data_IF_627703814928
#
_entry.id   IF_627703814928
#
_cell.length_a   1.000
_cell.length_b   1.000
_cell.length_c   1.000
_cell.angle_alpha   90.00
_cell.angle_beta   90.00
_cell.angle_gamma   90.00
#
_symmetry.space_group_name_H-M   'P 1'
#
loop_
_entity.id
_entity.type
_entity.pdbx_description
1 polymer ?
#
# COMPACT_ATOMS: atom_id res chain seq x y z
N UNK A 1 -6.88 5.59 -14.91
CA UNK A 1 -6.21 6.14 -14.10
C UNK A 1 -5.00 6.80 -14.30
N UNK A 2 -4.89 7.36 -12.98
CA UNK A 2 -3.70 8.49 -12.97
C UNK A 2 -3.02 8.13 -11.65
N UNK A 3 -1.73 8.10 -11.56
CA UNK A 3 -0.74 8.13 -10.25
C UNK A 3 -0.57 10.01 -10.01
N UNK A 4 -1.07 10.46 -9.11
CA UNK A 4 -0.98 11.46 -8.47
C UNK A 4 0.14 11.82 -7.75
N UNK A 5 0.39 11.22 -6.99
CA UNK A 5 2.02 11.19 -6.15
C UNK A 5 2.37 9.56 -6.12
N UNK A 6 3.56 9.62 -5.53
CA UNK A 6 4.42 7.98 -4.73
C UNK A 6 5.32 9.05 -4.18
N UNK A 7 5.12 8.33 -3.09
CA UNK A 7 6.04 7.80 -1.75
C UNK A 7 7.08 6.99 -2.06
N UNK A 8 8.25 6.64 -1.90
CA UNK A 8 9.41 5.48 -2.30
C UNK A 8 9.83 5.24 -0.41
N UNK A 9 10.24 4.28 -0.34
CA UNK A 9 10.96 3.72 1.40
C UNK A 9 11.73 2.67 0.81
N UNK A 10 12.30 2.07 1.63
CA UNK A 10 13.30 0.97 1.30
C UNK A 10 12.32 -0.22 0.87
N UNK A 11 11.41 -0.39 1.49
CA UNK A 11 10.87 -1.81 1.83
C UNK A 11 9.30 -1.73 1.07
N UNK A 12 9.01 -0.14 0.95
CA UNK A 12 7.29 -0.58 0.66
C UNK A 12 7.46 0.91 0.17
N UNK A 13 6.57 0.74 -1.40
CA UNK A 13 5.45 2.11 -2.03
C UNK A 13 4.45 2.16 -1.69
N UNK A 14 4.32 3.50 -1.52
CA UNK A 14 2.71 4.03 -1.15
C UNK A 14 2.28 4.94 -2.30
N UNK A 15 1.69 4.54 -2.96
CA UNK A 15 0.99 5.44 -4.56
C UNK A 15 -0.30 6.28 -3.72
N UNK A 16 -0.99 7.22 -4.38
CA UNK A 16 -2.23 7.75 -4.70
C UNK A 16 -2.73 7.91 -5.83
N UNK A 17 -3.30 7.23 -6.37
CA UNK A 17 -3.88 7.28 -7.39
C UNK A 17 -5.29 7.47 -7.78
N UNK A 18 -5.90 8.31 -8.84
CA UNK A 18 -7.25 9.14 -9.02
C UNK A 18 -7.52 8.01 -10.70
N UNK A 19 -9.08 7.37 -9.94
CA UNK A 19 -9.86 6.60 -11.22
C UNK A 19 -10.67 7.06 -11.35
N UNK A 20 -11.11 7.63 -12.55
CA UNK A 20 -12.66 7.82 -13.00
C UNK A 20 -13.12 6.88 -13.96
N UNK A 21 -14.41 6.78 -13.80
CA UNK A 21 -15.35 6.18 -14.37
C UNK A 21 -16.72 6.87 -14.67
N UNK A 22 -16.96 7.11 -15.86
CA UNK A 22 -18.06 7.76 -16.34
C UNK A 22 -17.93 9.12 -15.53
N UNK A 23 -19.39 9.34 -14.83
CA UNK A 23 -19.17 10.93 -13.50
C UNK A 23 -18.20 10.71 -12.61
N UNK A 24 -17.90 9.35 -11.96
CA UNK A 24 -17.83 9.19 -11.20
C UNK A 24 -15.66 9.35 -11.23
N UNK A 25 -15.23 10.18 -9.84
CA UNK A 25 -14.34 10.14 -9.13
C UNK A 25 -13.59 9.66 -8.25
N UNK A 26 -12.62 8.76 -7.65
CA UNK A 26 -12.26 8.13 -6.55
C UNK A 26 -10.41 8.02 -5.96
N UNK A 27 -10.20 8.47 -5.46
CA UNK A 27 -8.80 8.69 -4.68
C UNK A 27 -8.49 7.14 -3.71
N UNK A 28 -8.00 6.87 -4.66
CA UNK A 28 -7.24 5.49 -4.04
C UNK A 28 -5.82 5.32 -3.83
N UNK A 29 -5.28 4.80 -2.48
CA UNK A 29 -4.36 4.46 -1.85
C UNK A 29 -3.70 3.30 -1.92
N UNK A 30 -2.83 3.02 -2.57
CA UNK A 30 -2.08 1.41 -2.82
C UNK A 30 -0.83 1.69 -2.04
N UNK A 31 -0.86 0.15 -1.27
CA UNK A 31 0.53 0.17 -0.63
C UNK A 31 1.02 -1.27 -0.99
N UNK A 32 2.15 -0.88 -1.46
CA UNK A 32 3.41 -1.92 -1.89
C UNK A 32 4.19 -2.51 -1.54
N UNK A 33 4.25 -3.48 -0.58
CA UNK A 33 5.82 -3.83 0.25
C UNK A 33 6.21 -4.70 -0.70
N UNK A 34 7.64 -4.64 -1.00
CA UNK A 34 8.49 -4.50 -2.09
C UNK A 34 9.57 -5.48 -1.46
N UNK A 35 10.20 -5.64 -0.34
CA UNK A 35 10.81 -6.24 0.50
C UNK A 35 10.92 -7.52 0.62
N UNK A 36 9.82 -8.53 0.05
CA UNK A 36 9.26 -9.92 0.24
C UNK A 36 10.22 -10.76 -0.81
N UNK A 37 10.99 -11.39 0.56
CA UNK A 37 12.11 -12.37 -0.88
C UNK A 37 11.43 -13.75 -2.09
N UNK A 38 11.94 -13.61 -3.12
CA UNK A 38 11.41 -14.74 -3.63
C UNK A 38 11.47 -16.25 -3.01
N UNK A 39 11.86 -16.51 -2.32
CA UNK A 39 11.98 -17.61 -1.64
C UNK A 39 11.51 -17.49 0.22
N UNK A 40 11.36 -18.44 0.95
CA UNK A 40 10.84 -18.02 2.01
C UNK A 40 9.92 -17.05 2.89
N UNK A 41 10.45 -16.69 3.72
CA UNK A 41 10.09 -15.52 4.65
C UNK A 41 10.81 -14.25 4.94
N UNK A 42 10.83 -13.11 5.27
CA UNK A 42 11.33 -12.15 5.63
C UNK A 42 12.38 -12.73 6.75
N UNK A 43 13.29 -12.22 6.83
CA UNK A 43 14.46 -12.82 8.39
C UNK A 43 13.93 -11.79 9.37
N UNK A 44 14.38 -12.73 10.75
CA UNK A 44 14.23 -11.73 11.66
C UNK A 44 14.33 -10.42 11.96
N UNK A 45 14.87 -9.70 10.98
CA UNK A 45 15.44 -8.42 10.80
C UNK A 45 14.60 -7.26 9.79
N UNK A 46 14.20 -8.18 8.59
CA UNK A 46 13.49 -8.00 7.69
C UNK A 46 11.84 -7.75 8.36
N UNK A 47 11.40 -8.61 9.36
CA UNK A 47 10.08 -9.02 10.18
C UNK A 47 9.49 -7.36 10.60
N UNK A 48 10.27 -7.37 11.15
CA UNK A 48 10.34 -5.25 11.28
C UNK A 48 9.26 -4.73 10.66
N UNK A 49 9.89 -4.84 9.49
CA UNK A 49 9.15 -3.57 8.43
C UNK A 49 8.19 -4.34 7.89
N UNK A 50 8.17 -5.84 7.72
CA UNK A 50 6.62 -5.73 7.16
C UNK A 50 5.27 -5.31 8.42
N UNK A 51 5.69 -5.55 9.33
CA UNK A 51 5.08 -5.12 10.78
C UNK A 51 4.74 -3.40 10.81
N UNK A 52 5.67 -2.78 10.56
CA UNK A 52 5.68 -1.57 10.30
C UNK A 52 4.71 -0.94 9.31
N UNK A 53 5.01 -1.65 8.15
CA UNK A 53 4.06 -1.67 6.89
C UNK A 53 2.38 -1.86 7.40
N UNK A 54 2.47 -3.16 8.01
CA UNK A 54 0.91 -3.05 7.94
C UNK A 54 0.13 -2.41 9.14
N UNK A 55 1.28 -2.14 10.10
CA UNK A 55 0.53 -0.78 11.29
C UNK A 55 0.15 0.53 10.37
N UNK A 56 0.91 0.80 9.65
CA UNK A 56 0.84 2.20 8.49
C UNK A 56 -0.39 2.27 7.29
N UNK A 57 -0.45 1.06 6.95
CA UNK A 57 -1.94 0.00 6.46
C UNK A 57 -3.55 0.81 7.20
N UNK A 58 -3.16 -0.08 8.50
CA UNK A 58 -4.26 -0.18 9.51
C UNK A 58 -4.54 1.19 9.86
N UNK A 59 -3.75 1.89 10.05
CA UNK A 59 -4.02 3.33 10.16
C UNK A 59 -4.50 4.24 9.40
N UNK A 60 -4.41 3.79 7.73
CA UNK A 60 -4.95 4.27 6.79
C UNK A 60 -6.46 3.96 6.53
N UNK A 61 -6.62 2.37 6.63
CA UNK A 61 -7.63 1.70 6.55
C UNK A 61 -8.97 1.95 7.38
N UNK A 62 -8.31 2.62 8.54
CA UNK A 62 -9.71 3.27 9.27
C UNK A 62 -10.46 4.63 9.09
N UNK A 63 -9.35 4.87 8.10
CA UNK A 63 -9.92 6.39 7.55
C UNK A 63 -10.80 6.01 6.17
N UNK A 64 -10.71 5.12 5.41
CA UNK A 64 -11.52 4.59 4.13
C UNK A 64 -12.61 4.35 4.63
N UNK A 65 -13.57 4.31 3.08
CA UNK A 65 -14.64 3.88 3.17
C UNK A 65 -15.03 2.61 1.94
N UNK A 66 -15.22 1.83 2.59
CA UNK A 66 -15.23 0.49 1.70
C UNK A 66 -14.07 -0.57 2.41
N UNK A 67 -14.14 -1.96 1.22
CA UNK A 67 -13.07 -2.75 1.16
C UNK A 67 -11.73 -2.87 1.39
N UNK A 68 -11.02 -3.25 2.03
CA UNK A 68 -9.43 -3.01 1.15
C UNK A 68 -9.36 -4.05 0.60
N UNK A 69 -8.59 -3.87 -0.77
CA UNK A 69 -7.79 -5.11 -1.78
C UNK A 69 -6.87 -5.09 -1.32
N UNK A 70 -6.28 -6.71 -1.33
CA UNK A 70 -5.05 -7.17 -1.23
C UNK A 70 -4.89 -8.17 -2.72
N UNK A 71 -3.70 -8.11 -2.88
CA UNK A 71 -3.01 -9.18 -3.64
C UNK A 71 -1.53 -9.52 -3.70
#
# INVERSE_FOLDING_TARGET
VEMISEEERDDWARRHFRINYADETQDVMHFNYTAWPDHGVPTANAAESILQFVHVVRQQATKSKGPMIVH
#
